data_IF_057948258537
#
_entry.id   IF_057948258537
#
_cell.length_a   1.000
_cell.length_b   1.000
_cell.length_c   1.000
_cell.angle_alpha   90.00
_cell.angle_beta   90.00
_cell.angle_gamma   90.00
#
_symmetry.space_group_name_H-M   'P 1'
#
loop_
_entity.id
_entity.type
_entity.pdbx_description
1 polymer ?
#
# COMPACT_ATOMS: atom_id res chain seq x y z
N UNK A 1 -18.93 -8.72 -12.40
CA UNK A 1 -18.14 -7.72 -12.56
C UNK A 1 -17.64 -6.73 -12.52
N UNK A 2 -16.25 -5.99 -12.65
CA UNK A 2 -15.83 -4.66 -11.39
C UNK A 2 -16.89 -3.46 -11.53
N UNK A 3 -17.25 -3.13 -12.11
CA UNK A 3 -19.03 -2.50 -12.18
C UNK A 3 -19.82 -2.72 -11.29
N UNK A 4 -20.26 -4.06 -10.99
CA UNK A 4 -21.01 -4.72 -10.15
C UNK A 4 -20.55 -5.05 -8.81
N UNK A 5 -19.45 -5.26 -8.34
CA UNK A 5 -18.81 -4.70 -7.28
C UNK A 5 -18.96 -3.51 -6.23
N UNK A 6 -18.48 -2.55 -7.05
CA UNK A 6 -19.19 -1.18 -7.31
C UNK A 6 -20.58 -1.13 -6.57
N UNK A 7 -21.60 -1.67 -7.68
CA UNK A 7 -23.11 -1.48 -7.47
C UNK A 7 -23.62 -2.25 -6.17
N UNK A 8 -23.32 -3.23 -5.76
CA UNK A 8 -23.41 -4.14 -4.26
C UNK A 8 -23.44 -2.98 -2.97
N UNK A 9 -22.89 -1.67 -3.01
CA UNK A 9 -23.54 -0.60 -2.65
C UNK A 9 -24.67 0.17 -2.32
N UNK A 10 -25.65 0.00 -3.52
CA UNK A 10 -26.40 0.86 -3.87
C UNK A 10 -27.45 -0.06 -4.89
N UNK A 11 -28.55 0.48 -4.13
CA UNK A 11 -29.67 -0.54 -5.05
C UNK A 11 -30.63 -0.02 -6.34
N UNK A 12 -30.10 1.63 -6.79
CA UNK A 12 -30.30 1.79 -8.16
C UNK A 12 -28.75 2.70 -8.51
N UNK A 13 -27.53 2.43 -9.14
CA UNK A 13 -26.81 3.02 -9.77
C UNK A 13 -27.44 4.67 -10.57
N UNK A 14 -27.22 5.50 -10.09
CA UNK A 14 -27.73 6.56 -10.76
C UNK A 14 -26.50 7.33 -12.16
N UNK A 15 -26.75 8.10 -13.11
CA UNK A 15 -25.83 8.35 -13.89
C UNK A 15 -24.43 8.97 -13.15
N UNK A 16 -23.89 9.75 -12.39
CA UNK A 16 -23.54 10.11 -11.39
C UNK A 16 -22.65 8.97 -11.02
N UNK A 17 -23.25 7.92 -10.55
CA UNK A 17 -21.91 6.92 -10.01
C UNK A 17 -21.59 6.11 -11.21
N UNK A 18 -22.02 5.84 -12.08
CA UNK A 18 -21.07 5.26 -13.10
C UNK A 18 -20.07 6.13 -13.79
N UNK A 19 -19.88 7.49 -14.01
CA UNK A 19 -19.00 8.42 -13.83
C UNK A 19 -17.77 8.21 -13.19
N UNK A 20 -18.37 8.20 -11.79
CA UNK A 20 -17.13 7.66 -10.87
C UNK A 20 -16.81 6.90 -10.71
N UNK A 21 -17.45 5.71 -11.17
CA UNK A 21 -16.60 3.54 -11.33
C UNK A 21 -15.95 4.17 -12.44
N UNK A 22 -16.36 4.82 -13.43
CA UNK A 22 -15.47 4.83 -14.84
C UNK A 22 -14.09 5.59 -14.22
N UNK A 23 -14.66 6.52 -13.85
CA UNK A 23 -12.75 7.20 -13.31
C UNK A 23 -11.82 6.47 -12.60
N UNK A 24 -12.94 5.80 -11.23
CA UNK A 24 -12.13 4.94 -10.41
C UNK A 24 -11.23 3.90 -10.85
N UNK A 25 -12.00 3.22 -12.13
CA UNK A 25 -11.22 2.26 -13.06
C UNK A 25 -10.17 2.59 -14.01
N UNK A 26 -10.35 3.66 -14.26
CA UNK A 26 -9.18 4.50 -15.05
C UNK A 26 -8.29 4.70 -14.23
N UNK A 27 -8.31 5.80 -13.16
CA UNK A 27 -7.13 5.51 -12.14
C UNK A 27 -6.16 4.62 -11.58
N UNK A 28 -6.97 3.58 -11.47
CA UNK A 28 -6.04 2.24 -11.33
C UNK A 28 -6.15 1.31 -12.66
N UNK A 29 -5.75 1.63 -13.62
CA UNK A 29 -5.34 0.97 -14.57
C UNK A 29 -6.02 0.11 -15.05
N UNK A 30 -7.35 -0.26 -14.86
CA UNK A 30 -8.17 -1.36 -15.01
C UNK A 30 -9.29 -1.07 -16.57
N UNK A 31 -9.14 -0.35 -17.09
CA UNK A 31 -10.18 0.27 -18.22
C UNK A 31 -10.03 -1.35 -19.22
N UNK A 32 -9.30 -1.42 -19.73
CA UNK A 32 -8.86 -2.98 -20.49
C UNK A 32 -9.51 -4.13 -19.80
N UNK A 33 -9.79 -4.62 -18.44
CA UNK A 33 -10.55 -5.23 -17.76
C UNK A 33 -12.02 -4.73 -17.25
N UNK A 34 -12.38 -4.23 -17.53
CA UNK A 34 -13.63 -3.51 -16.66
C UNK A 34 -14.89 -4.64 -17.03
N UNK A 35 -14.82 -4.80 -17.96
CA UNK A 35 -16.12 -6.02 -18.18
C UNK A 35 -15.68 -7.49 -17.78
N UNK A 36 -14.49 -8.18 -17.34
CA UNK A 36 -13.48 -8.93 -16.55
C UNK A 36 -14.22 -9.60 -15.25
N UNK A 37 -14.72 -10.38 -15.00
CA UNK A 37 -14.70 -10.79 -14.17
C UNK A 37 -13.57 -11.05 -12.70
N UNK A 38 -14.18 -10.69 -11.47
CA UNK A 38 -12.94 -10.78 -10.25
C UNK A 38 -11.97 -11.97 -10.24
N UNK A 39 -12.89 -12.99 -10.38
CA UNK A 39 -11.99 -13.99 -10.13
C UNK A 39 -10.95 -14.39 -11.27
N UNK A 40 -11.21 -13.38 -12.82
CA UNK A 40 -10.60 -14.16 -13.23
C UNK A 40 -9.20 -13.19 -13.70
N UNK A 41 -9.10 -12.39 -12.85
CA UNK A 41 -7.54 -11.65 -12.64
C UNK A 41 -7.00 -11.96 -11.87
N UNK A 42 -5.83 -11.29 -12.31
CA UNK A 42 -4.55 -12.01 -11.44
C UNK A 42 -4.37 -11.31 -10.11
N UNK A 43 -3.41 -12.03 -9.34
CA UNK A 43 -3.35 -11.36 -7.72
C UNK A 43 -3.38 -9.64 -7.94
N UNK A 44 -2.66 -9.02 -8.83
CA UNK A 44 -2.13 -7.40 -8.86
C UNK A 44 -3.18 -6.70 -9.01
N UNK A 45 -3.98 -7.30 -10.45
CA UNK A 45 -5.10 -6.94 -10.96
C UNK A 45 -6.45 -6.78 -10.22
N UNK A 46 -6.46 -7.62 -9.56
CA UNK A 46 -7.22 -7.92 -7.90
C UNK A 46 -7.12 -7.21 -7.40
N UNK A 47 -6.24 -6.91 -6.94
CA UNK A 47 -5.97 -5.39 -5.76
C UNK A 47 -6.03 -4.58 -6.09
N UNK A 48 -5.75 -3.56 -7.48
CA UNK A 48 -5.69 -2.71 -7.94
C UNK A 48 -7.24 -2.70 -7.73
N UNK A 49 -8.45 -3.74 -8.28
CA UNK A 49 -9.70 -3.47 -8.34
C UNK A 49 -10.42 -3.29 -7.58
N UNK A 50 -10.02 -3.80 -6.21
CA UNK A 50 -9.83 -3.03 -4.64
C UNK A 50 -9.88 -1.63 -4.50
N UNK A 51 -9.01 -1.46 -4.71
CA UNK A 51 -8.49 0.21 -4.65
C UNK A 51 -9.64 0.59 -5.28
N UNK A 52 -10.00 0.66 -6.71
CA UNK A 52 -10.53 1.17 -7.69
C UNK A 52 -12.22 1.01 -6.54
N UNK A 53 -12.73 0.00 -6.27
CA UNK A 53 -13.84 0.26 -5.49
C UNK A 53 -13.70 0.81 -4.12
N UNK A 54 -12.44 0.95 -3.12
CA UNK A 54 -12.86 2.24 -1.99
C UNK A 54 -12.37 3.70 -2.89
N UNK A 55 -11.37 3.65 -3.66
CA UNK A 55 -11.59 4.74 -4.48
C UNK A 55 -13.01 5.59 -4.88
N UNK A 56 -13.92 4.62 -5.68
CA UNK A 56 -15.00 5.30 -5.99
C UNK A 56 -15.78 6.04 -5.18
N UNK A 57 -15.61 5.67 -3.76
CA UNK A 57 -16.38 6.33 -2.66
C UNK A 57 -15.83 8.09 -2.56
N UNK A 58 -15.29 8.12 -2.87
CA UNK A 58 -14.04 9.36 -2.75
C UNK A 58 -13.88 9.82 -1.54
N UNK A 59 -12.65 8.54 -0.52
CA UNK A 59 -12.57 8.83 0.52
C UNK A 59 -11.10 9.73 0.60
N UNK A 60 -11.19 10.31 2.07
CA UNK A 60 -10.56 11.30 2.39
C UNK A 60 -8.74 10.51 2.99
N UNK A 61 -9.58 9.56 3.25
CA UNK A 61 -8.67 8.36 3.82
C UNK A 61 -8.60 7.05 3.43
N UNK A 62 -7.68 6.73 2.82
CA UNK A 62 -7.67 5.02 2.19
C UNK A 62 -6.69 4.38 3.16
N UNK A 63 -7.46 3.05 4.12
CA UNK A 63 -6.72 2.19 4.17
C UNK A 63 -6.32 1.15 3.68
N UNK A 64 -5.28 0.87 3.83
CA UNK A 64 -4.69 -0.78 3.16
C UNK A 64 -4.16 -1.64 3.96
N UNK A 65 -4.57 -2.92 4.11
CA UNK A 65 -4.43 -3.74 5.01
C UNK A 65 -3.72 -4.15 4.58
N UNK A 66 -2.20 -4.85 4.43
CA UNK A 66 -1.10 -5.52 3.60
C UNK A 66 -0.98 -5.88 2.02
N UNK A 67 -1.21 -4.47 1.61
CA UNK A 67 -1.82 -4.60 0.32
C UNK A 67 -1.11 -5.31 -1.09
N UNK A 68 0.57 -5.50 -0.46
CA UNK A 68 1.42 -6.08 -1.31
C UNK A 68 1.81 -7.81 -0.77
N UNK A 69 0.79 -8.22 -0.03
CA UNK A 69 1.17 -9.81 0.33
C UNK A 69 0.58 -10.75 -0.90
N UNK A 70 1.08 -11.50 -0.56
CA UNK A 70 1.34 -12.27 -1.89
C UNK A 70 1.05 -12.07 -3.42
N UNK A 71 1.72 -11.02 -3.53
CA UNK A 71 1.76 -10.75 -4.48
C UNK A 71 3.82 -10.54 -5.13
N UNK A 72 3.94 -10.85 -6.56
CA UNK A 72 5.07 -11.14 -7.00
C UNK A 72 5.69 -9.41 -6.95
N UNK A 73 7.06 -9.08 -6.83
CA UNK A 73 8.05 -8.13 -6.47
C UNK A 73 7.58 -7.24 -7.70
N UNK A 74 7.10 -7.69 -8.88
CA UNK A 74 6.52 -6.76 -9.83
C UNK A 74 5.19 -5.91 -9.58
N UNK A 75 4.14 -6.78 -9.43
CA UNK A 75 2.82 -6.41 -8.40
C UNK A 75 2.64 -5.28 -7.39
N UNK A 76 3.94 -6.09 -6.39
CA UNK A 76 4.17 -5.02 -4.94
C UNK A 76 4.25 -3.63 -5.53
N UNK A 77 5.70 -3.27 -6.62
CA UNK A 77 5.79 -1.80 -6.81
C UNK A 77 4.76 -1.36 -7.53
N UNK A 78 3.94 -1.99 -8.74
CA UNK A 78 2.85 -1.43 -9.64
C UNK A 78 1.62 -0.94 -8.69
N UNK A 79 1.50 -1.44 -7.32
CA UNK A 79 0.41 -1.60 -6.14
C UNK A 79 1.22 -0.12 -5.64
N UNK A 80 2.07 -0.17 -5.30
CA UNK A 80 2.61 0.52 -4.54
C UNK A 80 3.16 2.25 -4.98
N UNK A 81 3.36 2.43 -6.17
CA UNK A 81 3.35 3.58 -7.25
C UNK A 81 2.02 3.70 -7.39
N UNK A 82 1.27 3.26 -7.97
CA UNK A 82 -0.27 3.11 -8.25
C UNK A 82 -0.75 4.12 -6.76
N UNK A 83 -0.43 3.50 -5.40
CA UNK A 83 -0.88 4.64 -4.35
C UNK A 83 -0.29 5.61 -3.78
N UNK A 84 0.69 5.65 -4.23
CA UNK A 84 1.48 7.36 -4.24
C UNK A 84 1.43 7.94 -5.29
N UNK A 85 0.83 7.38 -6.31
CA UNK A 85 -0.25 8.55 -7.43
C UNK A 85 -1.23 8.86 -6.71
N UNK A 86 -2.30 8.07 -6.34
CA UNK A 86 -3.27 8.24 -6.06
C UNK A 86 -3.09 9.39 -4.65
N UNK A 87 -2.02 9.24 -3.58
CA UNK A 87 -1.95 10.39 -2.96
C UNK A 87 -1.74 11.40 -3.08
N UNK A 88 -0.69 11.66 -4.32
CA UNK A 88 0.22 13.01 -4.67
C UNK A 88 -1.00 13.79 -5.35
N UNK A 89 -1.35 13.05 -6.33
CA UNK A 89 -2.51 13.28 -7.52
C UNK A 89 -3.98 14.09 -7.32
N UNK A 90 -4.00 13.28 -5.82
CA UNK A 90 -5.60 13.47 -5.18
C UNK A 90 -5.48 14.02 -3.64
N UNK A 91 -4.55 14.51 -3.50
CA UNK A 91 -4.45 14.41 -1.99
C UNK A 91 -4.98 13.72 -1.25
N UNK A 92 -5.63 12.34 -1.33
CA UNK A 92 -5.92 11.58 0.05
C UNK A 92 -4.62 11.35 0.81
N UNK A 93 -5.08 10.91 1.81
CA UNK A 93 -4.03 10.58 3.57
C UNK A 93 -4.55 9.05 2.57
N UNK A 94 -3.31 8.28 2.93
CA UNK A 94 -3.02 6.82 2.81
C UNK A 94 -2.33 6.42 4.09
N UNK A 95 -3.35 5.18 4.95
CA UNK A 95 -2.74 4.54 5.49
C UNK A 95 -2.13 3.09 5.23
N UNK A 96 -0.98 2.62 5.11
CA UNK A 96 -0.66 1.10 4.80
C UNK A 96 -0.37 0.44 5.86
N UNK A 97 -0.62 -1.24 6.22
CA UNK A 97 0.11 -2.16 6.79
C UNK A 97 1.45 -2.61 6.03
N UNK A 98 2.64 -2.78 6.14
CA UNK A 98 3.64 -3.21 5.19
C UNK A 98 4.40 -3.94 6.29
N UNK A 99 5.12 -4.94 5.74
CA UNK A 99 5.81 -6.22 6.87
C UNK A 99 7.03 -6.16 5.94
N UNK A 100 7.04 -5.19 4.77
CA UNK A 100 8.73 -4.88 4.41
C UNK A 100 9.05 -3.42 4.60
N UNK A 101 10.21 -3.48 5.41
CA UNK A 101 10.85 -2.18 6.25
C UNK A 101 10.83 -1.36 4.57
N UNK A 102 11.79 -1.82 3.55
CA UNK A 102 12.36 -1.27 2.65
C UNK A 102 11.27 -0.52 1.76
N UNK A 103 9.97 -1.58 1.67
CA UNK A 103 9.28 -1.12 0.90
C UNK A 103 8.28 0.50 2.02
N UNK A 104 8.40 0.44 3.29
CA UNK A 104 8.08 0.91 3.95
C UNK A 104 8.51 2.23 4.31
N UNK A 105 10.18 2.61 4.05
CA UNK A 105 10.75 3.22 4.11
C UNK A 105 10.84 4.10 2.87
N UNK A 106 10.22 3.60 1.50
CA UNK A 106 10.64 4.19 0.21
C UNK A 106 9.53 5.01 0.01
N UNK A 107 8.33 4.29 0.71
CA UNK A 107 6.53 4.61 0.17
C UNK A 107 5.75 5.15 0.96
N UNK A 108 6.62 6.00 2.09
CA UNK A 108 5.62 6.49 3.48
C UNK A 108 6.54 7.57 3.68
N UNK A 109 6.03 9.11 4.07
CA UNK A 109 6.32 10.25 4.51
C UNK A 109 6.48 9.76 6.40
N UNK A 110 5.80 8.98 6.79
CA UNK A 110 5.62 9.00 8.10
C UNK A 110 5.55 6.88 8.36
N UNK A 111 5.96 6.74 9.25
CA UNK A 111 5.82 5.66 9.93
C UNK A 111 5.59 5.33 11.09
N UNK A 112 4.66 4.61 11.65
CA UNK A 112 4.93 4.34 13.22
C UNK A 112 4.97 2.59 12.90
N UNK A 113 5.66 2.73 13.99
CA UNK A 113 6.45 0.96 14.56
C UNK A 113 5.88 0.15 15.69
N UNK A 114 5.09 -0.52 15.16
CA UNK A 114 3.79 -1.05 16.33
C UNK A 114 4.28 -2.73 16.97
N UNK A 115 4.51 -2.56 18.05
CA UNK A 115 4.42 -3.91 18.79
C UNK A 115 3.90 -4.11 19.90
N UNK A 116 3.66 -5.34 20.30
CA UNK A 116 2.72 -5.84 21.40
C UNK A 116 1.38 -4.64 21.62
N UNK A 117 0.76 -4.37 20.51
CA UNK A 117 -0.37 -3.49 20.68
C UNK A 117 -0.21 -1.87 20.78
N UNK A 118 1.32 -1.86 20.92
CA UNK A 118 1.97 -0.09 21.54
C UNK A 118 2.47 0.71 20.04
N UNK A 119 2.64 1.92 20.05
CA UNK A 119 3.90 2.26 19.06
C UNK A 119 4.58 2.89 19.87
N UNK A 120 5.99 2.20 18.94
CA UNK A 120 7.34 1.63 19.97
C UNK A 120 8.01 3.43 19.28
N UNK A 121 7.49 3.83 17.96
CA UNK A 121 8.26 4.82 17.51
C UNK A 121 7.34 5.23 16.25
N UNK A 122 7.58 6.52 15.73
CA UNK A 122 7.34 7.17 14.62
C UNK A 122 7.73 8.21 14.25
N UNK A 123 7.46 8.80 13.11
CA UNK A 123 8.06 9.64 12.17
C UNK A 123 8.57 9.51 10.93
N UNK A 124 9.45 9.96 10.53
CA UNK A 124 10.18 10.30 9.29
C UNK A 124 10.98 8.98 8.65
N UNK A 125 11.06 8.26 7.84
CA UNK A 125 11.83 6.61 7.46
C UNK A 125 13.09 7.07 8.21
N UNK A 126 14.37 7.88 7.76
CA UNK A 126 15.22 8.55 7.85
C UNK A 126 15.89 8.68 9.19
N UNK A 127 14.76 8.68 10.05
CA UNK A 127 14.93 9.17 11.50
C UNK A 127 14.80 7.96 12.44
N UNK A 128 13.46 7.40 12.27
CA UNK A 128 13.48 6.40 12.93
C UNK A 128 13.81 4.88 12.69
N UNK A 129 14.17 4.54 11.16
CA UNK A 129 14.49 3.46 11.06
C UNK A 129 16.08 2.94 10.77
N UNK A 130 16.48 2.72 12.15
CA UNK A 130 17.92 2.85 12.58
C UNK A 130 18.26 1.49 12.71
N UNK A 131 19.32 0.85 12.57
CA UNK A 131 19.55 -0.54 13.54
C UNK A 131 19.16 -0.62 14.70
N UNK A 132 19.80 0.04 15.35
CA UNK A 132 19.08 0.25 17.30
C UNK A 132 17.78 -0.37 16.88
N UNK A 133 16.95 0.28 16.69
CA UNK A 133 15.57 0.33 16.46
C UNK A 133 15.04 -1.01 15.92
N UNK A 134 15.69 -1.65 14.65
CA UNK A 134 15.55 -3.19 13.78
C UNK A 134 15.73 -4.33 15.18
N UNK A 135 17.15 -3.94 15.50
CA UNK A 135 17.54 -4.69 17.15
C UNK A 135 16.39 -4.59 17.62
N UNK A 136 16.02 -4.05 18.69
CA UNK A 136 15.37 -3.49 19.67
C UNK A 136 13.84 -4.45 19.52
N UNK A 137 13.21 -3.95 18.24
CA UNK A 137 11.80 -4.10 18.03
C UNK A 137 11.88 -4.90 17.06
N UNK A 138 12.51 -5.48 16.21
CA UNK A 138 11.93 -6.82 15.19
C UNK A 138 13.06 -7.72 16.23
N UNK A 139 13.91 -7.78 16.57
CA UNK A 139 15.05 -8.35 17.27
C UNK A 139 15.94 -9.19 15.92
N UNK A 140 16.27 -8.03 14.96
CA UNK A 140 17.20 -8.67 13.58
C UNK A 140 18.53 -7.44 13.78
N UNK A 141 19.84 -8.16 13.52
CA UNK A 141 20.75 -7.62 13.07
C UNK A 141 20.94 -7.10 11.26
N UNK A 142 20.91 -5.80 11.01
CA UNK A 142 20.94 -5.94 10.04
C UNK A 142 22.17 -4.31 9.32
N UNK A 143 22.48 -4.49 8.34
CA UNK A 143 22.98 -3.48 7.68
C UNK A 143 22.16 -2.14 6.77
N UNK A 144 22.46 -0.84 7.18
CA UNK A 144 21.66 0.15 6.75
C UNK A 144 22.64 1.14 5.70
N UNK A 145 21.97 0.88 4.65
CA UNK A 145 22.16 1.56 3.78
C UNK A 145 21.63 2.72 3.31
N UNK A 146 21.42 3.60 2.24
CA UNK A 146 21.21 5.25 1.94
C UNK A 146 20.52 4.98 0.08
N UNK A 147 19.43 4.62 0.20
CA UNK A 147 19.05 4.63 -1.44
C UNK A 147 18.93 6.35 -1.70
N UNK A 148 20.07 6.44 -2.96
CA UNK A 148 20.28 8.27 -3.13
C UNK A 148 19.58 8.37 -4.07
N UNK A 149 18.58 7.60 -4.78
CA UNK A 149 17.54 8.03 -5.74
C UNK A 149 16.23 8.23 -5.21
N UNK A 150 16.06 7.00 -3.84
CA UNK A 150 14.38 7.87 -3.39
C UNK A 150 14.59 8.44 -1.54
N UNK A 151 15.98 9.16 -1.62
CA UNK A 151 16.20 9.56 -0.15
C UNK A 151 15.75 8.68 1.10
N UNK A 152 15.65 7.58 0.83
CA UNK A 152 15.88 6.61 1.88
C UNK A 152 16.21 5.67 2.54
N UNK A 153 16.07 4.73 3.52
CA UNK A 153 16.89 4.16 4.13
C UNK A 153 16.57 2.87 3.13
N UNK A 154 17.76 1.45 3.41
CA UNK A 154 17.41 0.04 3.02
C UNK A 154 17.76 -0.70 3.62
N UNK A 155 17.86 -1.77 4.17
CA UNK A 155 18.19 -2.33 5.23
C UNK A 155 18.90 -4.30 4.40
N UNK A 156 19.80 -4.74 4.71
CA UNK A 156 19.69 -6.02 4.54
C UNK A 156 20.17 -6.49 5.43
N UNK A 157 19.39 -7.49 6.09
CA UNK A 157 19.18 -8.37 7.59
C UNK A 157 20.10 -9.44 6.97
N UNK A 158 20.80 -9.80 8.50
CA UNK A 158 22.08 -10.63 8.33
C UNK A 158 22.10 -11.82 9.54
N UNK A 159 21.45 -11.39 10.53
CA UNK A 159 21.19 -12.42 11.86
C UNK A 159 20.15 -12.09 12.69
N UNK A 160 19.41 -12.95 12.97
CA UNK A 160 18.49 -12.78 14.48
C UNK A 160 19.62 -12.51 16.06
N UNK A 161 18.78 -11.60 16.60
CA UNK A 161 19.48 -11.15 17.52
C UNK A 161 19.52 -12.59 18.87
N UNK A 162 20.25 -12.61 19.22
CA UNK A 162 20.56 -14.42 20.05
C UNK A 162 19.77 -13.81 21.38
N UNK A 163 18.36 -14.59 21.63
CA UNK A 163 18.07 -14.61 22.98
C UNK A 163 18.64 -15.32 24.13
N UNK A 164 18.83 -13.80 24.80
CA UNK A 164 19.42 -14.16 26.00
C UNK A 164 18.65 -15.03 27.18
#
# INVERSE_FOLDING_TARGET
IISDIVGLARKKIKKDDRDIIHWAIEKTGLIKLRDRYIATLSGGERQRAWIAMALAQKPKILILDEPTTYLDISYQLEVLELVKELNESLGITVIMVLHDLNQAARYSDNIYVLRDGQICECGKPNNILQTKMLKDVFRIEAHRYQDEINDCPYFIPHKLKDSE
#
